data_IF_702849378922
#
_entry.id   IF_702849378922
#
_cell.length_a   1.000
_cell.length_b   1.000
_cell.length_c   1.000
_cell.angle_alpha   90.00
_cell.angle_beta   90.00
_cell.angle_gamma   90.00
#
_symmetry.space_group_name_H-M   'P 1'
#
loop_
_entity.id
_entity.type
_entity.pdbx_description
1 polymer ?
#
# COMPACT_ATOMS: atom_id res chain seq x y z
N UNK A 1 68.95 8.31 41.45
CA UNK A 1 68.36 7.38 40.95
C UNK A 1 67.03 7.93 41.07
N UNK A 2 66.25 8.50 39.65
CA UNK A 2 65.23 8.51 39.37
C UNK A 2 64.35 7.58 38.74
N UNK A 3 63.37 7.11 39.34
CA UNK A 3 62.36 5.97 38.99
C UNK A 3 60.99 6.69 38.03
N UNK A 4 61.42 5.97 36.62
CA UNK A 4 60.66 7.11 35.75
C UNK A 4 59.24 6.05 35.65
N UNK A 5 58.10 6.18 35.92
CA UNK A 5 56.99 5.61 35.67
C UNK A 5 56.11 5.51 34.47
N UNK A 6 55.98 4.44 33.78
CA UNK A 6 55.39 4.48 32.52
C UNK A 6 54.23 4.96 32.49
N UNK A 7 53.52 6.15 31.74
CA UNK A 7 52.42 6.21 31.47
C UNK A 7 51.67 5.13 30.85
N UNK A 8 50.19 4.76 31.31
CA UNK A 8 49.28 3.87 30.79
C UNK A 8 48.45 4.60 29.96
N UNK A 9 48.76 4.50 28.53
CA UNK A 9 47.36 5.34 27.99
C UNK A 9 46.51 4.07 27.35
N UNK A 10 45.19 4.76 27.80
CA UNK A 10 44.57 4.00 28.16
C UNK A 10 43.34 4.64 27.12
N UNK A 11 43.30 3.81 25.59
CA UNK A 11 42.63 4.17 24.91
C UNK A 11 41.48 3.83 25.22
N UNK A 12 40.20 4.71 25.17
CA UNK A 12 38.93 4.31 25.21
C UNK A 12 38.03 4.60 23.83
N UNK A 13 38.51 2.97 23.21
CA UNK A 13 37.66 2.79 21.81
C UNK A 13 36.07 3.03 22.31
N UNK A 14 35.94 4.35 21.73
CA UNK A 14 33.94 4.27 21.59
C UNK A 14 33.33 3.57 20.31
N UNK A 15 32.97 2.47 21.09
CA UNK A 15 32.05 1.78 19.81
C UNK A 15 30.85 2.25 19.22
N UNK A 16 30.59 3.47 18.35
CA UNK A 16 29.41 3.55 17.82
C UNK A 16 29.01 2.54 17.02
N UNK A 17 27.18 2.32 18.03
CA UNK A 17 26.51 1.28 17.74
C UNK A 17 26.00 2.18 16.76
N UNK A 18 25.93 2.26 15.51
CA UNK A 18 24.78 2.50 14.43
C UNK A 18 23.37 2.15 14.64
N UNK A 19 22.58 2.37 15.16
CA UNK A 19 21.38 1.88 15.46
C UNK A 19 20.84 1.82 13.95
N UNK A 20 20.47 0.68 12.95
CA UNK A 20 20.41 0.40 12.13
C UNK A 20 18.84 0.16 12.42
N UNK A 21 17.47 1.46 12.78
CA UNK A 21 16.33 1.01 12.46
C UNK A 21 15.65 0.46 11.19
N UNK A 22 15.25 -0.79 11.29
CA UNK A 22 14.67 -1.65 9.93
C UNK A 22 13.62 -0.35 9.35
N UNK A 23 13.40 -0.08 8.41
CA UNK A 23 12.42 0.42 7.01
C UNK A 23 11.85 -0.41 7.06
N UNK A 24 10.39 -0.71 8.10
CA UNK A 24 9.46 -1.28 7.87
C UNK A 24 8.20 -0.65 6.57
N UNK A 25 8.63 -1.13 5.41
CA UNK A 25 7.63 -0.84 4.76
C UNK A 25 6.67 -0.86 4.48
N UNK A 26 5.48 -0.21 4.84
CA UNK A 26 3.76 -0.84 4.92
C UNK A 26 3.96 -1.24 3.90
N UNK A 27 3.57 -2.12 3.27
CA UNK A 27 2.62 -3.03 2.50
C UNK A 27 1.43 -2.66 2.55
N UNK A 28 0.83 -2.00 0.99
CA UNK A 28 -0.64 -2.73 0.76
C UNK A 28 -1.40 -3.39 1.35
N UNK A 29 -2.37 -3.71 1.75
CA UNK A 29 -3.13 -4.51 2.28
C UNK A 29 -4.70 -5.05 1.59
N UNK A 30 -4.52 -5.76 0.96
CA UNK A 30 -6.10 -6.16 0.15
C UNK A 30 -7.30 -6.50 0.91
N UNK A 31 -6.94 -7.46 2.21
CA UNK A 31 -8.34 -7.11 3.23
C UNK A 31 -8.57 -5.81 3.69
N UNK A 32 -7.90 -4.73 4.25
CA UNK A 32 -8.32 -3.33 4.38
C UNK A 32 -8.95 -2.79 3.22
N UNK A 33 -8.41 -2.91 1.85
CA UNK A 33 -8.94 -2.84 0.32
C UNK A 33 -10.25 -3.57 0.15
N UNK A 34 -10.77 -4.40 0.73
CA UNK A 34 -12.09 -4.92 0.31
C UNK A 34 -12.78 -4.46 1.16
N UNK A 35 -12.68 -3.63 2.92
CA UNK A 35 -13.45 -2.99 3.17
C UNK A 35 -14.04 -1.69 2.71
N UNK A 36 -12.52 -1.21 2.23
CA UNK A 36 -13.11 0.49 1.48
C UNK A 36 -13.71 0.34 0.25
N UNK A 37 -13.76 -0.94 -1.04
CA UNK A 37 -14.19 -1.14 -1.78
C UNK A 37 -16.15 -1.95 -1.31
N UNK A 38 -15.96 -2.44 -0.40
CA UNK A 38 -17.77 -2.78 -0.21
C UNK A 38 -18.07 -1.45 0.28
N UNK A 39 -17.75 -0.87 1.24
CA UNK A 39 -17.95 0.64 2.00
C UNK A 39 -18.65 1.79 0.40
N UNK A 40 -17.14 1.80 0.05
CA UNK A 40 -17.52 3.12 -1.24
C UNK A 40 -18.12 2.98 -2.18
N UNK A 41 -17.62 1.63 -3.09
CA UNK A 41 -17.53 1.34 -4.29
C UNK A 41 -18.72 0.29 -4.83
N UNK A 42 -19.24 -0.29 -3.83
CA UNK A 42 -20.20 -1.59 -4.14
C UNK A 42 -21.30 -0.97 -4.69
N UNK A 43 -21.70 0.26 -3.95
CA UNK A 43 -23.05 1.20 -4.66
C UNK A 43 -22.79 0.83 -6.28
N UNK A 44 -21.46 0.60 -7.55
CA UNK A 44 -21.64 1.24 -8.58
C UNK A 44 -21.09 -0.03 -9.31
N UNK A 45 -20.05 -0.31 -8.56
CA UNK A 45 -19.20 -1.34 -9.25
C UNK A 45 -19.68 -3.10 -8.36
N UNK A 46 -18.99 -3.74 -9.07
CA UNK A 46 -19.10 -5.35 -8.63
C UNK A 46 -17.77 -5.35 -8.02
N UNK A 47 -18.18 -5.60 -6.46
CA UNK A 47 -16.29 -5.09 -5.92
C UNK A 47 -16.05 -7.14 -5.16
N UNK A 48 -16.89 -7.82 -5.52
CA UNK A 48 -16.70 -8.88 -4.43
C UNK A 48 -17.73 -10.03 -5.46
N UNK A 49 -17.35 -11.03 -5.53
CA UNK A 49 -17.74 -12.71 -5.99
C UNK A 49 -19.50 -12.77 -5.57
N UNK A 50 -19.47 -12.42 -4.17
CA UNK A 50 -20.70 -12.70 -3.37
C UNK A 50 -21.99 -11.57 -4.09
N UNK A 51 -21.44 -10.74 -4.17
CA UNK A 51 -22.37 -9.65 -5.11
C UNK A 51 -22.86 -9.47 -6.16
N UNK A 52 -24.14 -9.34 -6.12
CA UNK A 52 -25.49 -9.48 -7.49
C UNK A 52 -25.73 -8.68 -8.41
N UNK A 53 -26.23 -7.36 -8.03
CA UNK A 53 -26.04 -6.00 -8.26
C UNK A 53 -25.13 -5.12 -8.34
N UNK A 54 -24.74 -4.66 -9.76
CA UNK A 54 -24.13 -2.82 -9.48
C UNK A 54 -24.91 -2.10 -10.57
N UNK A 55 -24.51 -1.49 -11.18
CA UNK A 55 -24.45 -0.43 -12.40
C UNK A 55 -23.94 -0.91 -13.52
N UNK A 56 -24.80 -1.46 -14.64
CA UNK A 56 -24.70 -2.22 -15.80
C UNK A 56 -23.63 -1.53 -16.20
N UNK A 57 -23.60 -0.15 -16.85
CA UNK A 57 -22.39 0.53 -17.59
C UNK A 57 -21.10 0.74 -16.74
N UNK A 58 -20.86 0.41 -15.60
CA UNK A 58 -19.70 0.91 -14.75
C UNK A 58 -18.86 -0.79 -14.73
N UNK A 59 -17.34 -0.56 -15.08
CA UNK A 59 -16.53 -2.00 -15.29
C UNK A 59 -16.73 -2.68 -13.89
N UNK A 60 -16.91 -3.94 -13.90
CA UNK A 60 -16.56 -4.66 -12.54
C UNK A 60 -15.14 -4.75 -12.16
N UNK A 61 -14.42 -4.97 -10.68
CA UNK A 61 -13.37 -5.11 -9.96
C UNK A 61 -12.47 -5.99 -10.88
N UNK A 62 -13.07 -6.92 -11.22
CA UNK A 62 -12.51 -8.08 -12.17
C UNK A 62 -12.49 -7.20 -13.76
N UNK A 63 -13.29 -6.57 -14.62
CA UNK A 63 -12.59 -5.84 -15.86
C UNK A 63 -11.57 -4.86 -15.37
N UNK A 64 -11.79 -4.52 -14.63
CA UNK A 64 -10.50 -3.38 -14.25
C UNK A 64 -8.95 -3.91 -14.46
N UNK A 65 -9.19 -5.17 -13.19
CA UNK A 65 -7.70 -5.92 -12.84
C UNK A 65 -7.13 -6.56 -14.11
N UNK A 66 -8.47 -7.12 -15.17
CA UNK A 66 -7.99 -7.72 -16.35
C UNK A 66 -7.71 -7.08 -17.69
N UNK A 67 -8.06 -5.39 -17.10
CA UNK A 67 -7.89 -4.56 -18.35
C UNK A 67 -6.16 -4.53 -19.25
N UNK A 68 -6.31 -4.48 -20.63
CA UNK A 68 -4.85 -3.64 -20.97
C UNK A 68 -4.00 -3.05 -20.34
N UNK A 69 -3.05 -3.51 -20.12
CA UNK A 69 -1.67 -2.05 -19.14
C UNK A 69 -2.51 -1.96 -17.42
N UNK A 70 -3.29 -2.82 -16.86
CA UNK A 70 -3.64 -2.59 -15.58
C UNK A 70 -2.49 -2.58 -14.51
N UNK A 71 -1.95 -1.75 -13.71
CA UNK A 71 -1.20 -1.92 -13.12
C UNK A 71 -1.73 -0.72 -11.70
N UNK A 72 -1.13 -1.34 -10.69
CA UNK A 72 -1.86 -0.80 -8.76
C UNK A 72 -1.82 0.18 -8.60
N UNK A 73 0.08 0.86 -9.53
CA UNK A 73 0.08 2.34 -8.65
C UNK A 73 -0.56 3.37 -9.92
N UNK A 74 -0.90 2.84 -11.14
CA UNK A 74 -1.97 3.62 -12.05
C UNK A 74 -3.50 3.57 -11.16
N UNK A 75 -3.95 2.76 -10.66
CA UNK A 75 -4.65 2.53 -9.92
C UNK A 75 -4.96 3.33 -8.79
N UNK A 76 -3.98 3.34 -8.19
CA UNK A 76 -3.92 4.38 -6.88
C UNK A 76 -3.77 5.29 -7.28
N UNK A 77 -2.79 5.95 -7.91
CA UNK A 77 -3.41 7.26 -8.77
C UNK A 77 -4.19 7.42 -9.42
N UNK A 78 -5.36 7.24 -9.86
CA UNK A 78 -6.46 7.61 -10.13
C UNK A 78 -7.76 7.13 -9.08
N UNK A 79 -7.45 6.52 -7.97
CA UNK A 79 -8.44 6.56 -7.29
C UNK A 79 -8.29 8.11 -6.29
N UNK A 80 -6.63 8.82 -6.50
CA UNK A 80 -6.92 9.96 -5.35
C UNK A 80 -7.70 11.10 -6.02
N UNK A 81 -7.20 10.73 -7.81
CA UNK A 81 -8.63 11.90 -8.67
C UNK A 81 -9.09 11.19 -9.50
N UNK A 82 -10.40 10.94 -8.80
CA UNK A 82 -11.15 10.41 -9.67
C UNK A 82 -11.54 11.03 -10.82
N UNK A 83 -12.49 10.24 -11.57
CA UNK A 83 -12.89 10.91 -12.87
C UNK A 83 -14.32 11.48 -12.42
N UNK A 84 -15.15 12.18 -12.95
CA UNK A 84 -16.09 13.53 -12.77
C UNK A 84 -17.60 12.35 -12.05
N UNK A 85 -17.55 11.16 -12.65
CA UNK A 85 -18.69 10.51 -12.03
C UNK A 85 -18.58 9.48 -11.32
N UNK A 86 -17.21 9.17 -10.75
CA UNK A 86 -16.63 8.91 -9.33
C UNK A 86 -17.09 9.89 -8.03
N UNK A 87 -17.49 9.57 -7.38
CA UNK A 87 -17.37 10.69 -6.20
C UNK A 87 -15.90 10.28 -5.40
N UNK A 88 -15.75 11.97 -5.01
CA UNK A 88 -14.26 11.66 -4.41
C UNK A 88 -14.58 11.40 -2.41
N UNK A 89 -13.97 10.13 -2.48
CA UNK A 89 -13.86 9.60 -0.94
C UNK A 89 -13.18 10.18 -0.23
N UNK A 90 -12.00 10.95 -0.57
CA UNK A 90 -11.07 11.75 -0.13
C UNK A 90 -10.29 10.37 0.74
N UNK A 91 -9.58 9.94 -0.34
CA UNK A 91 -8.70 8.71 0.05
C UNK A 91 -7.18 8.98 0.44
N UNK A 92 -6.89 8.36 1.62
CA UNK A 92 -5.54 8.41 1.67
C UNK A 92 -4.79 7.45 0.71
N UNK A 93 -3.36 7.84 0.59
CA UNK A 93 -2.06 7.02 -0.74
C UNK A 93 -2.47 5.67 0.05
N UNK A 94 -2.51 5.72 1.47
CA UNK A 94 -2.18 4.36 1.68
C UNK A 94 -3.57 3.47 1.57
N UNK A 95 -4.84 4.23 2.05
CA UNK A 95 -5.89 3.60 1.50
C UNK A 95 -6.58 2.95 0.12
N UNK A 96 -5.75 3.73 -0.91
CA UNK A 96 -5.25 4.11 -2.59
C UNK A 96 -4.71 2.82 -3.06
N UNK A 97 -4.07 2.46 -2.21
CA UNK A 97 -2.57 1.29 -2.55
C UNK A 97 -3.56 0.49 -1.86
N UNK A 98 -4.43 0.18 -0.85
CA UNK A 98 -4.94 -0.92 -0.66
C UNK A 98 -6.25 -1.39 -1.48
N UNK A 99 -7.21 -0.77 -2.04
CA UNK A 99 -7.89 -0.80 -3.04
C UNK A 99 -7.47 -1.27 -4.18
N UNK A 100 -6.06 -0.38 -4.42
CA UNK A 100 -5.15 -1.44 -6.11
C UNK A 100 -5.09 -2.10 -6.02
N UNK A 101 -4.13 -3.01 -4.49
CA UNK A 101 -4.03 -4.42 -4.32
C UNK A 101 -5.15 -4.96 -3.96
N UNK A 102 -6.08 -4.83 -3.74
CA UNK A 102 -7.52 -5.90 -3.85
C UNK A 102 -7.92 -5.80 -4.99
N UNK A 103 -7.83 -4.63 -5.70
CA UNK A 103 -8.64 -4.92 -7.26
C UNK A 103 -7.65 -5.58 -7.78
N UNK A 104 -6.36 -5.87 -7.94
CA UNK A 104 -5.22 -6.67 -8.31
C UNK A 104 -5.96 -8.15 -8.11
N UNK A 105 -5.90 -8.84 -7.09
CA UNK A 105 -6.25 -9.59 -6.72
C UNK A 105 -7.55 -10.64 -7.77
N UNK A 106 -8.18 -9.75 -8.22
CA UNK A 106 -8.70 -10.25 -9.41
C UNK A 106 -8.62 -10.71 -10.43
N UNK A 107 -7.41 -10.27 -10.98
CA UNK A 107 -6.25 -10.30 -11.85
C UNK A 107 -5.47 -11.77 -12.11
N UNK A 108 -5.67 -12.11 -11.20
CA UNK A 108 -4.66 -13.34 -10.62
C UNK A 108 -5.36 -14.75 -10.56
N UNK A 109 -6.74 -15.15 -11.01
CA UNK A 109 -7.26 -15.95 -11.33
C UNK A 109 -6.17 -17.28 -12.04
N UNK A 110 -5.93 -17.64 -11.30
CA UNK A 110 -5.42 -19.50 -11.95
C UNK A 110 -5.93 -20.23 -12.81
#
# INVERSE_FOLDING_TARGET
MICKAPRSITSIVAALFAATLPLTATRADPSSGERLARQWCATCHVVASDQKQADADVPTFAAIAKSPGFSRDKIAYFLLDPHPKMPNMSLTRAEAADLADYIATFGTTR
#
